data_IF_265937385306
#
_entry.id   IF_265937385306
#
_cell.length_a   1.000
_cell.length_b   1.000
_cell.length_c   1.000
_cell.angle_alpha   90.00
_cell.angle_beta   90.00
_cell.angle_gamma   90.00
#
_symmetry.space_group_name_H-M   'P 1'
#
loop_
_entity.id
_entity.type
_entity.pdbx_description
1 polymer ?
#
# COMPACT_ATOMS: atom_id res chain seq x y z
N UNK A 1 -29.27 -91.37 -10.34
CA UNK A 1 -30.68 -90.06 -9.90
C UNK A 1 -30.14 -89.14 -10.56
N UNK A 2 -31.04 -88.38 -11.22
CA UNK A 2 -30.51 -86.99 -12.11
C UNK A 2 -31.93 -86.21 -10.74
N UNK A 3 -30.86 -85.38 -10.36
CA UNK A 3 -32.38 -84.84 -9.13
C UNK A 3 -33.09 -83.89 -9.88
N UNK A 4 -34.28 -83.74 -9.61
CA UNK A 4 -35.46 -83.66 -10.38
C UNK A 4 -35.61 -81.88 -10.32
N UNK A 5 -34.53 -81.28 -9.15
CA UNK A 5 -34.93 -79.98 -9.03
C UNK A 5 -33.83 -79.38 -9.88
N UNK A 6 -33.12 -79.23 -10.84
CA UNK A 6 -31.73 -78.56 -11.34
C UNK A 6 -32.67 -77.25 -11.66
N UNK A 7 -33.92 -77.37 -12.28
CA UNK A 7 -34.08 -76.11 -12.98
C UNK A 7 -34.31 -74.94 -11.81
N UNK A 8 -34.69 -75.13 -10.45
CA UNK A 8 -34.99 -74.35 -9.60
C UNK A 8 -33.65 -73.46 -8.96
N UNK A 9 -32.64 -74.95 -8.78
CA UNK A 9 -31.09 -74.19 -8.65
C UNK A 9 -30.71 -73.36 -9.19
N UNK A 10 -30.71 -73.67 -10.58
CA UNK A 10 -29.86 -72.89 -11.96
C UNK A 10 -30.83 -71.24 -11.63
N UNK A 11 -31.73 -71.86 -11.55
CA UNK A 11 -32.78 -70.20 -11.13
C UNK A 11 -32.01 -69.26 -9.48
N UNK A 12 -32.20 -69.95 -8.91
CA UNK A 12 -32.22 -69.43 -7.93
C UNK A 12 -30.29 -69.34 -7.88
N UNK A 13 -29.57 -69.91 -8.67
CA UNK A 13 -27.50 -69.71 -8.60
C UNK A 13 -27.46 -68.46 -9.11
N UNK A 14 -28.59 -68.12 -10.34
CA UNK A 14 -28.60 -66.85 -11.18
C UNK A 14 -29.03 -65.67 -10.56
N UNK A 15 -30.31 -66.10 -9.58
CA UNK A 15 -30.83 -64.69 -8.74
C UNK A 15 -29.74 -63.95 -7.79
N UNK A 16 -28.67 -65.20 -7.33
CA UNK A 16 -27.76 -65.21 -6.43
C UNK A 16 -26.42 -64.49 -7.26
N UNK A 17 -25.93 -65.13 -7.90
CA UNK A 17 -25.28 -64.00 -8.87
C UNK A 17 -25.32 -62.41 -9.02
N UNK A 18 -26.49 -62.52 -9.73
CA UNK A 18 -27.05 -60.98 -10.35
C UNK A 18 -26.90 -60.59 -8.87
N UNK A 19 -27.67 -60.61 -7.84
CA UNK A 19 -28.06 -60.41 -6.67
C UNK A 19 -26.20 -59.14 -5.75
N UNK A 20 -25.02 -60.71 -6.58
CA UNK A 20 -23.77 -60.75 -5.67
C UNK A 20 -23.27 -59.09 -6.64
N UNK A 21 -23.50 -59.48 -7.97
CA UNK A 21 -23.12 -58.58 -8.99
C UNK A 21 -22.99 -57.01 -8.87
N UNK A 22 -25.15 -57.09 -8.09
CA UNK A 22 -25.51 -55.44 -8.11
C UNK A 22 -24.84 -55.21 -6.79
N UNK A 23 -24.53 -55.66 -5.34
CA UNK A 23 -23.87 -55.45 -4.08
C UNK A 23 -23.00 -55.21 -4.43
N UNK A 24 -21.81 -55.50 -5.25
CA UNK A 24 -20.59 -55.46 -5.71
C UNK A 24 -20.06 -54.21 -6.19
N UNK A 25 -21.12 -54.24 -7.33
CA UNK A 25 -20.84 -52.44 -8.16
C UNK A 25 -21.84 -51.61 -7.14
N UNK A 26 -22.92 -51.59 -5.89
CA UNK A 26 -23.24 -50.53 -5.84
C UNK A 26 -22.27 -50.62 -4.41
N UNK A 27 -21.37 -51.39 -4.16
CA UNK A 27 -20.20 -51.01 -3.33
C UNK A 27 -18.96 -50.41 -3.68
N UNK A 28 -18.65 -50.92 -5.60
CA UNK A 28 -17.97 -49.71 -5.92
C UNK A 28 -17.84 -48.67 -6.72
N UNK A 29 -19.04 -48.48 -6.82
CA UNK A 29 -19.78 -46.98 -7.05
C UNK A 29 -19.52 -46.18 -5.78
N UNK A 30 -19.90 -46.39 -4.77
CA UNK A 30 -19.64 -45.71 -3.28
C UNK A 30 -18.46 -45.02 -3.16
N UNK A 31 -17.69 -46.58 -3.46
CA UNK A 31 -15.99 -46.00 -2.97
C UNK A 31 -15.45 -45.18 -3.36
N UNK A 32 -15.71 -45.09 -5.24
CA UNK A 32 -15.35 -44.72 -5.62
C UNK A 32 -15.34 -42.90 -6.07
N UNK A 33 -16.95 -42.79 -5.58
CA UNK A 33 -17.62 -41.06 -5.41
C UNK A 33 -16.79 -40.86 -3.84
N UNK A 34 -16.90 -42.02 -2.69
CA UNK A 34 -16.00 -41.80 -1.72
C UNK A 34 -14.66 -41.05 -1.68
N UNK A 35 -13.88 -41.69 -2.44
CA UNK A 35 -12.32 -41.18 -2.79
C UNK A 35 -12.58 -40.19 -4.22
N UNK A 36 -13.25 -40.08 -4.90
CA UNK A 36 -12.76 -38.78 -5.79
C UNK A 36 -13.32 -37.80 -5.38
N UNK A 37 -14.77 -37.17 -4.78
CA UNK A 37 -15.24 -36.52 -4.05
C UNK A 37 -14.16 -35.55 -3.07
N UNK A 38 -13.37 -36.13 -2.10
CA UNK A 38 -12.09 -35.54 -1.13
C UNK A 38 -11.00 -35.10 -2.31
N UNK A 39 -10.89 -35.43 -3.48
CA UNK A 39 -9.72 -35.24 -3.95
C UNK A 39 -9.73 -34.12 -4.62
N UNK A 40 -11.10 -33.50 -5.00
CA UNK A 40 -11.30 -32.07 -5.64
C UNK A 40 -11.73 -30.98 -4.95
N UNK A 41 -12.09 -31.32 -3.90
CA UNK A 41 -12.16 -30.33 -2.66
C UNK A 41 -10.48 -29.97 -2.14
N UNK A 42 -10.00 -31.12 -2.10
CA UNK A 42 -8.39 -30.82 -1.65
C UNK A 42 -7.80 -30.10 -2.40
N UNK A 43 -7.87 -30.70 -3.31
CA UNK A 43 -7.03 -29.52 -4.80
C UNK A 43 -7.33 -27.93 -4.87
N UNK A 44 -9.13 -27.60 -4.50
CA UNK A 44 -9.71 -26.16 -4.73
C UNK A 44 -9.31 -26.18 -3.62
N UNK A 45 -9.48 -26.74 -2.34
CA UNK A 45 -8.62 -26.01 -1.09
C UNK A 45 -7.33 -25.76 -1.48
N UNK A 46 -6.12 -26.09 -1.70
CA UNK A 46 -4.31 -26.18 -2.11
C UNK A 46 -5.07 -24.73 -2.86
N UNK A 47 -5.99 -24.84 -3.72
CA UNK A 47 -5.49 -23.44 -4.57
C UNK A 47 -6.12 -22.18 -4.00
N UNK A 48 -6.91 -22.03 -3.61
CA UNK A 48 -7.39 -21.02 -2.35
C UNK A 48 -6.31 -20.92 -1.04
N UNK A 49 -5.38 -21.26 -0.68
CA UNK A 49 -4.38 -21.43 0.18
C UNK A 49 -3.93 -20.79 -0.63
N UNK A 50 -2.85 -21.60 -2.00
CA UNK A 50 -1.91 -20.80 -2.05
C UNK A 50 -2.15 -19.23 -2.94
N UNK A 51 -3.46 -18.66 -3.21
CA UNK A 51 -4.13 -17.78 -3.38
C UNK A 51 -4.20 -16.61 -2.02
N UNK A 52 -4.16 -17.71 -0.87
CA UNK A 52 -4.09 -16.55 0.53
C UNK A 52 -2.69 -16.45 0.46
N UNK A 53 -1.69 -17.38 0.36
CA UNK A 53 -0.52 -17.05 0.86
C UNK A 53 0.17 -16.28 -0.07
N UNK A 54 -0.07 -15.81 -1.41
CA UNK A 54 0.47 -14.94 -2.30
C UNK A 54 -0.31 -13.61 -1.98
N UNK A 55 -1.18 -13.51 -1.42
CA UNK A 55 -2.12 -11.89 -0.77
C UNK A 55 -1.16 -11.19 0.18
N UNK A 56 -1.13 -12.59 1.64
CA UNK A 56 -0.20 -12.43 3.16
C UNK A 56 0.83 -12.19 2.47
N UNK A 57 2.12 -12.72 1.20
CA UNK A 57 3.25 -12.10 0.95
C UNK A 57 3.22 -10.74 0.24
N UNK A 58 2.41 -10.56 -0.26
CA UNK A 58 2.00 -9.02 -1.24
C UNK A 58 2.04 -7.76 0.30
N UNK A 59 0.79 -8.22 1.27
CA UNK A 59 0.34 -7.51 2.55
C UNK A 59 1.91 -7.32 2.86
N UNK A 60 2.34 -8.09 3.46
CA UNK A 60 3.62 -8.02 4.31
C UNK A 60 5.10 -7.33 3.42
N UNK A 61 4.66 -7.12 2.21
CA UNK A 61 6.08 -7.06 1.21
C UNK A 61 5.51 -5.09 1.14
N UNK A 62 4.07 -4.91 1.03
CA UNK A 62 3.18 -3.75 1.17
C UNK A 62 3.43 -2.79 2.25
N UNK A 63 3.29 -3.51 3.45
CA UNK A 63 3.40 -2.67 4.97
C UNK A 63 5.03 -2.81 5.08
N UNK A 64 6.16 -3.48 4.61
CA UNK A 64 7.68 -3.32 4.85
C UNK A 64 7.70 -1.77 3.95
N UNK A 65 7.48 -1.73 2.85
CA UNK A 65 7.33 -0.51 2.14
C UNK A 65 7.17 1.01 2.50
N UNK A 66 5.85 0.54 2.66
CA UNK A 66 4.83 1.99 3.30
C UNK A 66 6.32 2.46 4.74
N UNK A 67 6.98 1.27 5.77
CA UNK A 67 7.65 1.50 7.07
C UNK A 67 8.81 2.24 6.38
N UNK A 68 9.40 2.33 5.30
CA UNK A 68 10.47 2.57 5.03
C UNK A 68 10.30 4.14 4.13
N UNK A 69 9.21 4.10 3.55
CA UNK A 69 8.32 5.29 3.48
C UNK A 69 8.31 6.60 4.31
N UNK A 70 7.59 5.98 5.38
CA UNK A 70 7.24 6.79 6.57
C UNK A 70 8.48 6.91 7.46
N UNK A 71 9.35 6.10 7.13
CA UNK A 71 10.74 6.73 8.33
C UNK A 71 11.48 8.11 6.82
N UNK A 72 11.31 7.80 6.04
CA UNK A 72 12.31 8.75 4.93
C UNK A 72 11.08 10.18 4.69
N UNK A 73 9.85 10.30 4.92
CA UNK A 73 9.00 11.25 5.31
C UNK A 73 9.01 11.97 6.78
N UNK A 74 9.53 11.07 7.45
CA UNK A 74 10.20 11.44 8.91
C UNK A 74 11.49 12.41 8.87
N UNK A 75 12.06 11.52 8.19
CA UNK A 75 13.88 11.95 7.38
C UNK A 75 13.75 13.75 6.91
N UNK A 76 12.87 13.64 6.25
CA UNK A 76 12.45 15.14 5.59
C UNK A 76 12.31 16.58 6.88
N UNK A 77 11.77 15.98 7.80
CA UNK A 77 11.44 17.17 8.77
C UNK A 77 13.17 17.10 10.08
N UNK A 78 14.27 16.97 9.34
CA UNK A 78 15.47 17.06 10.17
C UNK A 78 16.50 18.40 9.47
N UNK A 79 16.97 18.95 10.13
CA UNK A 79 17.20 19.97 9.23
C UNK A 79 18.59 19.77 8.95
N UNK A 80 19.54 20.03 7.71
CA UNK A 80 20.31 19.83 7.09
C UNK A 80 20.56 18.51 6.50
N UNK A 81 19.42 17.92 6.04
CA UNK A 81 19.26 17.05 5.00
C UNK A 81 18.90 17.39 3.64
N UNK A 82 19.39 16.86 2.57
CA UNK A 82 18.83 17.66 1.21
C UNK A 82 17.28 17.04 1.04
N UNK A 83 16.53 18.04 1.34
CA UNK A 83 15.24 17.46 0.96
C UNK A 83 14.76 17.25 -0.02
N UNK A 84 15.25 18.33 -1.35
CA UNK A 84 15.33 17.63 -2.50
C UNK A 84 15.59 16.09 -3.21
N UNK A 85 17.01 15.87 -3.01
CA UNK A 85 17.04 14.41 -3.06
C UNK A 85 16.21 13.35 -2.53
N UNK A 86 15.91 13.69 -1.16
CA UNK A 86 15.19 12.71 0.09
C UNK A 86 12.91 12.65 -1.24
N UNK A 87 12.86 13.60 -1.18
CA UNK A 87 11.85 14.19 -1.98
C UNK A 87 11.76 13.25 -3.47
N UNK A 88 12.61 13.56 -4.09
CA UNK A 88 12.87 12.29 -5.77
C UNK A 88 12.71 11.06 -5.26
N UNK A 89 13.54 10.53 -4.28
CA UNK A 89 14.03 8.76 -3.26
C UNK A 89 12.39 8.72 -3.27
N UNK A 90 11.43 9.52 -2.71
CA UNK A 90 10.16 9.14 -2.02
C UNK A 90 9.29 8.99 -3.02
N UNK A 91 9.26 9.87 -4.27
CA UNK A 91 8.58 10.21 -5.33
C UNK A 91 8.98 8.32 -6.50
N UNK A 92 10.23 8.21 -6.37
CA UNK A 92 10.27 6.67 -6.98
C UNK A 92 9.68 5.25 -6.55
N UNK A 93 9.93 5.71 -5.06
CA UNK A 93 9.61 4.57 -4.25
C UNK A 93 7.71 4.84 -4.02
N UNK A 94 7.49 5.59 -4.17
CA UNK A 94 5.66 5.77 -4.34
C UNK A 94 4.90 5.28 -5.59
N UNK A 95 5.48 5.86 -6.50
CA UNK A 95 5.58 5.06 -7.82
C UNK A 95 5.49 3.97 -8.22
N UNK A 96 6.77 3.69 -7.69
CA UNK A 96 7.10 1.74 -8.00
C UNK A 96 5.80 0.98 -6.97
N UNK A 97 5.72 1.55 -5.81
CA UNK A 97 4.90 0.91 -4.44
C UNK A 97 3.04 1.00 -5.47
N UNK A 98 2.53 1.94 -6.11
CA UNK A 98 1.42 1.98 -6.80
C UNK A 98 1.63 1.15 -8.17
N UNK A 99 2.54 1.27 -8.59
CA UNK A 99 2.67 0.16 -9.70
C UNK A 99 2.62 -1.77 -9.35
N UNK A 100 3.28 -1.72 -8.06
CA UNK A 100 3.01 -3.05 -7.98
C UNK A 100 1.77 -4.00 -7.45
N UNK A 101 0.76 -3.15 -6.70
CA UNK A 101 -0.54 -2.92 -6.47
C UNK A 101 -1.20 -3.96 -7.90
N UNK A 102 -1.70 -5.26 -7.40
CA UNK A 102 -2.41 -6.21 -8.34
C UNK A 102 -3.31 -5.42 -9.07
N UNK A 103 -4.02 -5.31 -10.16
CA UNK A 103 -4.63 -4.90 -10.41
C UNK A 103 -6.24 -5.96 -10.99
N UNK A 104 -6.17 -7.03 -10.57
CA UNK A 104 -6.74 -8.15 -10.94
C UNK A 104 -7.63 -8.78 -9.44
N UNK A 105 -7.16 -8.23 -8.40
CA UNK A 105 -7.87 -8.35 -7.46
C UNK A 105 -9.16 -7.54 -7.04
N UNK A 106 -10.32 -8.08 -6.63
CA UNK A 106 -11.65 -7.11 -6.30
C UNK A 106 -11.36 -6.02 -6.17
N UNK A 107 -11.92 -4.89 -6.74
CA UNK A 107 -11.78 -3.77 -7.09
C UNK A 107 -11.61 -2.55 -5.72
N UNK A 108 -12.19 -3.40 -4.10
CA UNK A 108 -11.96 -3.35 -3.11
C UNK A 108 -10.54 -2.96 -2.58
N UNK A 109 -10.04 -4.07 -2.78
CA UNK A 109 -8.43 -3.93 -2.23
C UNK A 109 -7.79 -3.16 -3.22
N UNK A 110 -7.42 -3.20 -4.60
CA UNK A 110 -7.00 -2.18 -4.92
C UNK A 110 -7.03 -0.57 -4.59
N UNK A 111 -7.99 -0.31 -4.53
CA UNK A 111 -8.63 1.17 -3.68
C UNK A 111 -8.00 1.22 -2.45
N UNK A 112 -7.94 0.42 -1.58
CA UNK A 112 -7.36 0.83 -0.28
C UNK A 112 -6.15 0.73 -0.66
N UNK A 113 -5.16 0.05 -1.38
CA UNK A 113 -3.81 0.03 -1.66
C UNK A 113 -3.78 1.34 -1.97
N UNK A 114 -3.98 1.58 -3.26
CA UNK A 114 -4.18 2.81 -4.01
C UNK A 114 -4.72 4.32 -2.84
N UNK A 115 -5.53 3.77 -1.96
CA UNK A 115 -5.81 5.31 -0.92
C UNK A 115 -4.57 5.19 -0.03
N UNK A 116 -4.11 4.02 0.28
CA UNK A 116 -2.81 4.65 1.08
C UNK A 116 -2.05 5.28 0.31
N UNK A 117 -1.38 5.17 -0.84
CA UNK A 117 -0.48 5.25 -1.64
C UNK A 117 -0.43 7.04 -1.43
N UNK A 118 -1.94 6.94 -2.02
CA UNK A 118 -2.25 8.74 -2.28
C UNK A 118 -2.04 9.05 -0.80
N UNK A 119 -2.50 8.70 0.09
CA UNK A 119 -2.80 9.36 1.68
C UNK A 119 -0.99 9.55 1.90
N UNK A 120 0.02 8.95 1.66
CA UNK A 120 1.16 9.16 1.77
C UNK A 120 2.08 10.34 0.73
N UNK A 121 1.58 10.49 -0.17
CA UNK A 121 2.07 11.43 -1.35
C UNK A 121 1.38 12.86 -0.79
N UNK A 122 0.04 12.45 -0.12
CA UNK A 122 -0.63 14.22 0.25
C UNK A 122 0.29 14.36 1.47
N UNK A 123 0.70 13.79 1.92
CA UNK A 123 1.64 14.08 3.10
C UNK A 123 2.66 14.79 3.11
N UNK A 124 3.11 14.12 1.96
CA UNK A 124 4.56 14.64 1.15
C UNK A 124 4.33 16.22 0.67
N UNK A 125 3.62 16.08 0.18
CA UNK A 125 3.31 17.20 -0.89
C UNK A 125 3.13 18.25 0.70
N UNK A 126 2.44 18.07 1.62
CA UNK A 126 1.98 18.88 3.04
C UNK A 126 3.11 19.56 3.45
N UNK A 127 4.26 18.57 3.88
CA UNK A 127 5.18 19.02 4.29
C UNK A 127 6.44 19.88 3.30
N UNK A 128 6.35 19.44 1.73
CA UNK A 128 6.97 20.41 1.15
C UNK A 128 6.36 21.51 0.87
N UNK A 129 5.18 21.69 1.11
CA UNK A 129 4.20 23.23 1.00
C UNK A 129 4.65 23.84 2.69
N UNK A 130 4.55 23.33 3.95
CA UNK A 130 5.42 23.95 5.08
C UNK A 130 6.74 23.93 5.43
N UNK A 131 6.96 23.46 4.61
CA UNK A 131 8.94 23.79 4.30
C UNK A 131 8.87 24.79 3.57
N UNK A 132 8.33 25.36 2.13
CA UNK A 132 8.04 26.56 1.87
C UNK A 132 7.82 27.85 2.61
N UNK A 133 7.00 27.59 3.30
CA UNK A 133 6.07 28.86 4.20
C UNK A 133 7.11 28.97 5.36
N UNK A 134 7.86 28.16 6.02
CA UNK A 134 8.77 28.52 6.56
C UNK A 134 9.93 29.53 6.35
N UNK A 135 10.58 28.80 5.39
CA UNK A 135 11.64 30.07 4.69
C UNK A 135 10.86 30.87 4.64
N UNK A 136 9.29 31.39 3.43
CA UNK A 136 9.21 32.40 3.16
C UNK A 136 8.55 33.33 4.76
N UNK A 137 8.75 33.03 5.93
CA UNK A 137 8.55 33.99 7.47
C UNK A 137 10.02 34.20 7.62
N UNK A 138 10.67 33.48 6.97
CA UNK A 138 11.93 33.53 7.58
C UNK A 138 12.86 35.05 6.96
N UNK A 139 11.90 35.21 5.75
CA UNK A 139 12.47 36.06 4.35
C UNK A 139 12.10 37.63 4.61
N UNK A 140 10.42 37.16 5.72
CA UNK A 140 9.51 38.58 6.09
C UNK A 140 10.69 38.94 6.90
N UNK A 141 10.74 37.94 8.04
CA UNK A 141 11.34 38.67 9.26
C UNK A 141 13.01 39.48 9.01
N UNK A 142 13.46 38.64 8.04
CA UNK A 142 14.78 39.19 7.26
C UNK A 142 14.39 40.91 6.62
N UNK A 143 13.36 40.42 5.75
CA UNK A 143 13.22 42.06 5.42
C UNK A 143 12.52 43.14 6.80
N UNK A 144 11.81 42.69 7.38
CA UNK A 144 11.13 43.60 8.80
C UNK A 144 12.87 43.79 9.46
N UNK A 145 13.77 43.74 9.33
CA UNK A 145 15.00 43.53 9.91
C UNK A 145 15.50 44.96 9.67
N UNK A 146 15.58 44.71 8.08
CA UNK A 146 16.44 45.32 7.03
C UNK A 146 15.63 46.78 6.81
N UNK A 147 14.32 46.69 6.98
CA UNK A 147 13.19 47.74 6.88
C UNK A 147 13.41 49.16 7.92
N UNK A 148 13.25 48.41 9.08
CA UNK A 148 13.81 48.95 10.05
C UNK A 148 15.32 49.60 10.33
N UNK A 149 16.24 49.05 10.03
CA UNK A 149 17.35 49.38 10.03
C UNK A 149 17.15 50.74 8.76
N UNK A 150 17.11 50.77 7.89
CA UNK A 150 16.88 51.50 6.57
C UNK A 150 15.99 53.04 7.13
N UNK A 151 14.79 52.73 8.13
CA UNK A 151 14.28 53.68 8.67
C UNK A 151 14.58 54.43 9.10
N UNK A 152 15.79 53.67 10.50
CA UNK A 152 16.35 54.34 11.58
C UNK A 152 18.01 55.26 10.54
N UNK A 153 18.49 54.80 9.52
CA UNK A 153 19.25 55.43 9.03
C UNK A 153 19.20 56.49 7.91
N UNK A 154 17.35 56.54 7.81
CA UNK A 154 16.82 57.77 6.90
C UNK A 154 16.44 58.75 8.26
N UNK A 155 16.37 58.28 9.50
CA UNK A 155 16.21 59.28 10.44
C UNK A 155 17.39 59.89 10.95
N UNK A 156 18.58 59.23 10.85
CA UNK A 156 20.02 59.69 11.12
C UNK A 156 20.09 61.07 10.35
N UNK A 157 20.13 60.52 8.80
CA UNK A 157 20.18 61.11 7.53
C UNK A 157 19.41 62.21 8.00
N UNK A 158 18.20 62.41 8.00
CA UNK A 158 17.33 63.96 8.10
C UNK A 158 17.92 64.87 9.02
N UNK A 159 18.27 64.00 10.71
CA UNK A 159 18.72 64.68 11.28
C UNK A 159 20.13 65.14 11.18
N UNK A 160 21.05 64.71 10.44
CA UNK A 160 23.00 65.07 9.93
C UNK A 160 22.02 66.23 8.97
N UNK A 161 21.17 66.37 7.74
CA UNK A 161 20.49 67.48 7.31
C UNK A 161 20.34 68.41 7.99
N UNK A 162 19.61 68.52 8.70
CA UNK A 162 18.57 69.54 9.55
C UNK A 162 20.43 70.60 10.31
N UNK A 163 20.76 69.96 10.85
CA UNK A 163 22.21 70.31 11.60
C UNK A 163 23.05 70.95 10.75
N UNK A 164 22.87 70.62 9.75
CA UNK A 164 23.85 70.96 8.27
C UNK A 164 23.31 72.18 7.83
N UNK A 165 21.80 72.37 7.76
CA UNK A 165 21.16 73.48 7.43
C UNK A 165 20.95 74.36 8.18
N UNK A 166 21.00 74.03 9.37
CA UNK A 166 21.30 75.32 10.84
C UNK A 166 22.34 75.81 10.82
N UNK A 167 23.46 74.88 10.74
CA UNK A 167 25.03 75.50 10.55
C UNK A 167 25.16 76.28 9.57
N UNK A 168 24.84 76.02 8.05
CA UNK A 168 25.27 76.95 7.29
C UNK A 168 24.37 78.11 7.34
N UNK A 169 23.26 78.20 7.85
CA UNK A 169 22.29 79.46 7.89
C UNK A 169 23.06 80.75 9.00
N UNK A 170 24.15 79.87 10.14
CA UNK A 170 24.41 80.13 11.05
C UNK A 170 26.02 81.14 10.51
N UNK A 171 26.31 81.00 9.18
CA UNK A 171 27.74 81.18 8.58
C UNK A 171 27.50 82.27 7.39
N UNK A 172 26.56 82.88 7.69
CA UNK A 172 25.68 84.20 6.58
C UNK A 172 25.50 84.93 7.39
#
# INVERSE_FOLDING_TARGET
>A
MKPKNTKERRSSFIKFILLFVLVTATIMVTVFFNYRVPQKEIELLRERVKIAEQEVKFQEGFASEIKVIKNMLDSLDIPGQNVSFLGSQLNGKLSRMQESIPRKDSTYRYDMYTNVVKAFLKIKETKEELYSRKNDKKNIEECKIQLEKTEQKLKETERDLQILRITSNRRR
#
